data_IF_948945132414
#
_entry.id   IF_948945132414
#
_cell.length_a   1.000
_cell.length_b   1.000
_cell.length_c   1.000
_cell.angle_alpha   90.00
_cell.angle_beta   90.00
_cell.angle_gamma   90.00
#
_symmetry.space_group_name_H-M   'P 1'
#
loop_
_entity.id
_entity.type
_entity.pdbx_description
1 polymer ?
#
# COMPACT_ATOMS: atom_id res chain seq x y z
N UNK A 1 -7.10 -1.39 -29.41
CA UNK A 1 -5.72 -1.76 -28.76
C UNK A 1 -5.25 -2.46 -27.44
N UNK A 2 -5.82 -1.52 -26.65
CA UNK A 2 -5.81 -1.83 -25.41
C UNK A 2 -5.99 -3.09 -25.01
N UNK A 3 -7.02 -3.98 -24.92
CA UNK A 3 -7.21 -5.44 -24.69
C UNK A 3 -6.39 -6.58 -25.15
N UNK A 4 -5.74 -5.93 -26.12
CA UNK A 4 -4.88 -7.09 -26.84
C UNK A 4 -3.61 -6.68 -26.48
N UNK A 5 -3.12 -5.57 -25.92
CA UNK A 5 -1.65 -5.11 -25.31
C UNK A 5 -1.81 -5.70 -23.82
N UNK A 6 -2.60 -5.80 -23.08
CA UNK A 6 -2.81 -5.98 -21.70
C UNK A 6 -2.69 -7.83 -21.90
N UNK A 7 -3.61 -8.70 -22.75
CA UNK A 7 -3.49 -9.91 -22.93
C UNK A 7 -1.70 -10.37 -23.25
N UNK A 8 -1.58 -9.55 -24.23
CA UNK A 8 0.24 -9.98 -24.86
C UNK A 8 1.18 -9.76 -23.73
N UNK A 9 0.83 -8.54 -22.98
CA UNK A 9 1.99 -8.00 -21.77
C UNK A 9 1.64 -9.29 -20.02
N UNK A 10 0.32 -9.95 -19.96
CA UNK A 10 -0.16 -11.42 -18.99
C UNK A 10 0.59 -12.11 -20.01
N UNK A 11 0.26 -12.71 -20.50
CA UNK A 11 1.19 -13.89 -21.30
C UNK A 11 2.44 -13.79 -21.12
N UNK A 12 3.12 -12.74 -21.35
CA UNK A 12 4.48 -12.63 -20.95
C UNK A 12 5.27 -12.49 -19.37
N UNK A 13 4.25 -12.35 -18.33
CA UNK A 13 4.50 -12.72 -17.08
C UNK A 13 4.29 -13.88 -16.71
N UNK A 14 3.45 -14.76 -17.12
CA UNK A 14 3.15 -16.21 -16.75
C UNK A 14 4.67 -16.94 -16.22
N UNK A 15 5.67 -17.00 -17.01
CA UNK A 15 7.11 -17.63 -16.72
C UNK A 15 7.41 -17.08 -14.67
N UNK A 16 7.00 -15.82 -14.42
CA UNK A 16 7.97 -15.60 -13.31
C UNK A 16 6.63 -16.23 -12.02
N UNK A 17 5.55 -16.82 -12.57
CA UNK A 17 5.18 -18.60 -11.54
C UNK A 17 5.66 -19.68 -11.93
N UNK A 18 7.07 -19.47 -12.53
CA UNK A 18 7.81 -20.98 -12.79
C UNK A 18 8.56 -21.03 -11.27
N UNK A 19 7.87 -21.58 -10.23
CA UNK A 19 8.73 -21.43 -9.17
C UNK A 19 7.96 -22.93 -8.29
N UNK A 20 8.52 -23.63 -7.52
CA UNK A 20 7.82 -24.84 -6.93
C UNK A 20 6.90 -24.50 -6.09
N UNK A 21 6.57 -23.32 -5.63
CA UNK A 21 5.53 -22.79 -5.12
C UNK A 21 4.36 -22.57 -5.86
N UNK A 22 5.14 -21.48 -7.34
CA UNK A 22 3.81 -20.98 -7.87
C UNK A 22 3.98 -19.37 -7.19
N UNK A 23 4.71 -19.19 -6.26
CA UNK A 23 4.94 -17.68 -5.99
C UNK A 23 5.67 -17.00 -6.72
N UNK A 24 5.66 -16.09 -7.28
CA UNK A 24 6.15 -15.19 -8.60
C UNK A 24 7.58 -14.99 -8.00
N UNK A 25 8.65 -15.10 -9.37
CA UNK A 25 9.49 -14.17 -8.77
C UNK A 25 9.33 -12.05 -8.78
N UNK A 26 9.99 -11.88 -8.92
CA UNK A 26 10.01 -10.21 -8.34
C UNK A 26 10.47 -9.79 -9.94
N UNK A 27 11.30 -9.98 -10.31
CA UNK A 27 11.87 -9.82 -11.58
C UNK A 27 12.42 -11.02 -12.68
N UNK A 28 11.52 -9.97 -13.42
CA UNK A 28 11.43 -11.29 -14.62
C UNK A 28 11.59 -10.70 -16.16
N UNK A 29 12.94 -11.55 -17.05
CA UNK A 29 13.13 -11.11 -18.29
C UNK A 29 12.09 -11.52 -19.12
N UNK A 30 11.53 -10.50 -19.93
CA UNK A 30 10.07 -10.87 -20.80
C UNK A 30 10.80 -11.48 -22.30
N UNK A 31 12.21 -11.61 -22.40
CA UNK A 31 12.15 -12.36 -23.66
C UNK A 31 12.69 -13.67 -22.95
N UNK A 32 13.77 -13.81 -22.24
CA UNK A 32 14.10 -15.35 -22.00
C UNK A 32 12.72 -16.03 -20.99
N UNK A 33 12.35 -15.62 -20.39
CA UNK A 33 11.49 -15.95 -19.50
C UNK A 33 12.14 -16.50 -18.31
N UNK A 34 13.41 -15.73 -17.99
CA UNK A 34 13.90 -16.12 -16.72
C UNK A 34 13.75 -15.19 -15.39
N UNK A 35 13.42 -15.81 -14.89
CA UNK A 35 12.86 -14.95 -13.00
C UNK A 35 13.89 -15.17 -12.08
N UNK A 36 13.94 -14.25 -11.08
CA UNK A 36 14.63 -14.15 -10.06
C UNK A 36 13.81 -12.88 -8.86
N UNK A 37 14.55 -13.56 -7.64
CA UNK A 37 14.24 -12.24 -6.70
C UNK A 37 14.88 -10.91 -6.22
N UNK A 38 14.90 -10.21 -5.64
CA UNK A 38 15.31 -8.65 -5.79
C UNK A 38 16.94 -9.65 -4.49
N UNK A 39 18.54 -8.84 -5.05
CA UNK A 39 19.54 -9.18 -4.49
C UNK A 39 19.64 -9.14 -2.67
N UNK A 40 18.54 -8.13 -2.49
CA UNK A 40 18.58 -7.75 -1.23
C UNK A 40 17.24 -8.78 -0.37
N UNK A 41 16.54 -9.08 -0.68
CA UNK A 41 15.26 -9.59 -0.51
C UNK A 41 15.92 -10.55 0.45
N UNK A 42 15.13 -10.63 1.96
CA UNK A 42 15.56 -12.03 2.92
C UNK A 42 15.71 -12.72 2.41
N UNK A 43 16.48 -13.70 2.68
CA UNK A 43 16.99 -15.41 2.21
C UNK A 43 15.97 -15.24 0.68
N UNK A 44 16.39 -14.56 -0.14
CA UNK A 44 15.78 -14.37 -1.74
C UNK A 44 14.53 -14.79 -1.86
N UNK A 45 13.56 -14.13 -0.98
CA UNK A 45 12.23 -14.17 -0.84
C UNK A 45 11.30 -13.31 -1.67
N UNK A 46 10.30 -13.44 -2.18
CA UNK A 46 9.18 -12.79 -2.53
C UNK A 46 8.89 -11.57 -1.90
N UNK A 47 8.51 -10.23 -2.18
CA UNK A 47 7.92 -9.50 -1.49
C UNK A 47 6.17 -9.99 -1.54
N UNK A 48 5.48 -9.67 -0.10
CA UNK A 48 4.80 -9.82 0.24
C UNK A 48 3.20 -8.67 -1.00
N UNK A 49 3.66 -7.79 -0.78
CA UNK A 49 2.95 -6.52 -1.93
C UNK A 49 3.26 -7.13 -3.35
N UNK A 50 4.56 -7.26 -3.69
CA UNK A 50 4.21 -7.44 -5.29
C UNK A 50 3.85 -9.01 -5.53
N UNK A 51 3.45 -10.04 -5.13
CA UNK A 51 2.98 -11.00 -4.94
C UNK A 51 1.46 -10.73 -5.09
N UNK A 52 1.24 -10.41 -3.85
CA UNK A 52 0.04 -10.04 -3.38
C UNK A 52 -1.03 -8.96 -4.48
N UNK A 53 -0.34 -8.06 -4.94
CA UNK A 53 -0.70 -7.05 -6.10
C UNK A 53 -1.10 -7.35 -7.52
N UNK A 54 -1.32 -8.72 -7.49
CA UNK A 54 -1.41 -8.96 -9.31
C UNK A 54 -3.21 -9.62 -9.32
N UNK A 55 -3.71 -9.55 -8.43
CA UNK A 55 -5.47 -10.62 -8.31
C UNK A 55 -6.05 -10.07 -8.94
N UNK A 56 -6.35 -8.65 -9.13
CA UNK A 56 -7.34 -7.93 -9.70
C UNK A 56 -7.08 -7.94 -11.34
N UNK A 57 -5.81 -7.70 -11.52
CA UNK A 57 -5.11 -7.56 -13.38
C UNK A 57 -5.40 -9.00 -13.69
N UNK A 58 -4.90 -10.03 -13.15
CA UNK A 58 -4.69 -11.35 -13.54
C UNK A 58 -6.03 -11.95 -13.72
N UNK A 59 -7.15 -12.08 -12.82
CA UNK A 59 -8.40 -12.27 -12.40
C UNK A 59 -9.28 -11.23 -13.91
N UNK A 60 -9.62 -10.06 -14.17
CA UNK A 60 -9.84 -9.41 -15.46
C UNK A 60 -8.87 -9.98 -16.99
N UNK A 61 -7.42 -9.98 -16.62
CA UNK A 61 -6.90 -10.97 -17.85
C UNK A 61 -7.51 -12.43 -18.46
N UNK A 62 -8.19 -13.34 -17.57
CA UNK A 62 -8.61 -14.57 -17.21
C UNK A 62 -9.79 -14.22 -18.23
N UNK A 63 -10.55 -13.12 -18.02
CA UNK A 63 -12.40 -12.60 -17.98
C UNK A 63 -11.93 -12.19 -19.40
N UNK A 64 -10.88 -11.45 -19.77
CA UNK A 64 -10.89 -10.71 -21.35
C UNK A 64 -10.14 -12.12 -22.35
N UNK A 65 -9.38 -12.48 -22.11
CA UNK A 65 -8.82 -13.52 -22.97
C UNK A 65 -9.81 -14.84 -22.89
N UNK A 66 -10.55 -14.96 -22.05
CA UNK A 66 -11.02 -16.55 -22.06
C UNK A 66 -10.28 -17.78 -21.62
N UNK A 67 -8.93 -17.28 -21.09
CA UNK A 67 -8.00 -18.43 -20.47
C UNK A 67 -8.30 -18.35 -18.82
N UNK A 68 -8.67 -19.74 -18.26
CA UNK A 68 -8.05 -19.47 -16.79
C UNK A 68 -7.14 -19.58 -16.03
N UNK A 69 -5.92 -19.63 -17.05
CA UNK A 69 -4.59 -19.58 -16.42
C UNK A 69 -4.35 -17.97 -15.67
N UNK A 70 -4.59 -16.95 -15.56
CA UNK A 70 -4.22 -16.07 -14.94
C UNK A 70 -4.98 -15.94 -13.83
N UNK A 71 -6.39 -16.05 -13.57
CA UNK A 71 -6.51 -16.58 -12.40
C UNK A 71 -6.51 -17.65 -11.60
N UNK A 72 -5.88 -18.93 -12.72
CA UNK A 72 -5.55 -20.13 -11.37
C UNK A 72 -4.14 -19.67 -10.57
N UNK A 73 -3.00 -18.81 -11.48
CA UNK A 73 -1.94 -18.38 -10.84
C UNK A 73 -2.08 -17.39 -9.46
N UNK A 74 -2.92 -16.53 -9.46
CA UNK A 74 -3.47 -15.50 -8.52
C UNK A 74 -4.09 -15.92 -7.34
N UNK A 75 -5.03 -17.38 -8.03
CA UNK A 75 -5.68 -17.99 -6.95
C UNK A 75 -5.06 -19.29 -6.36
N UNK A 76 -4.15 -19.46 -6.53
CA UNK A 76 -2.44 -20.65 -6.06
C UNK A 76 -1.39 -19.40 -4.84
N UNK A 77 -1.31 -18.20 -5.23
CA UNK A 77 -0.69 -17.82 -4.28
C UNK A 77 -2.20 -17.86 -3.13
N UNK A 78 -2.84 -17.27 -3.04
CA UNK A 78 -3.99 -17.29 -1.97
C UNK A 78 -3.96 -18.96 -1.46
N UNK A 79 -3.89 -19.60 -2.01
CA UNK A 79 -3.84 -22.09 -1.35
C UNK A 79 -2.47 -21.66 -0.56
N UNK A 80 -1.13 -21.00 -1.17
CA UNK A 80 0.22 -21.25 -0.06
C UNK A 80 -0.15 -19.98 0.74
N UNK A 81 -0.88 -18.67 0.93
CA UNK A 81 -0.97 -18.38 2.28
C UNK A 81 -1.69 -18.57 3.34
N UNK A 82 -3.09 -19.43 2.63
CA UNK A 82 -3.83 -20.16 3.73
C UNK A 82 -3.07 -21.48 4.47
N UNK A 83 -1.86 -22.10 4.07
CA UNK A 83 -1.50 -23.33 4.71
C UNK A 83 -0.37 -22.62 5.87
N UNK A 84 -0.40 -21.40 5.75
CA UNK A 84 0.38 -20.77 6.59
C UNK A 84 0.19 -20.39 8.11
N UNK A 85 0.61 -20.98 8.98
CA UNK A 85 0.39 -20.17 10.27
C UNK A 85 0.81 -18.60 10.17
N UNK A 86 0.23 -17.89 10.34
CA UNK A 86 0.15 -15.79 10.47
C UNK A 86 0.98 -15.70 11.59
N UNK A 87 2.44 -15.62 12.03
CA UNK A 87 2.51 -14.93 13.36
C UNK A 87 1.77 -14.03 14.07
N UNK A 88 1.01 -14.13 15.02
CA UNK A 88 0.22 -13.24 15.75
C UNK A 88 -0.93 -12.96 14.87
N UNK A 89 -1.19 -13.66 14.08
CA UNK A 89 -1.89 -13.28 13.02
C UNK A 89 -1.56 -12.05 11.52
N UNK A 90 -0.59 -11.80 11.79
CA UNK A 90 0.02 -10.96 10.91
C UNK A 90 0.57 -11.53 9.91
N UNK A 91 1.07 -10.80 8.32
CA UNK A 91 1.28 -11.91 7.24
C UNK A 91 3.03 -10.79 7.35
N UNK A 92 4.39 -11.95 7.51
CA UNK A 92 5.42 -11.42 6.98
C UNK A 92 5.39 -10.84 5.37
N UNK A 93 5.85 -9.76 5.27
CA UNK A 93 6.34 -9.14 4.03
C UNK A 93 7.66 -10.32 3.10
N UNK A 94 8.35 -11.29 3.76
CA UNK A 94 8.94 -11.93 3.01
C UNK A 94 8.63 -13.52 2.80
N UNK A 95 8.19 -14.04 1.77
CA UNK A 95 8.00 -15.51 1.53
C UNK A 95 9.07 -15.90 0.10
N UNK A 96 9.40 -17.51 0.82
CA UNK A 96 10.59 -17.67 -0.30
C UNK A 96 9.32 -18.95 -1.30
N UNK A 97 9.71 -18.34 -2.07
CA UNK A 97 9.21 -18.75 -3.30
C UNK A 97 9.27 -20.38 -3.64
N UNK A 98 10.83 -21.17 -3.29
CA UNK A 98 11.13 -22.56 -3.23
C UNK A 98 10.28 -23.26 -2.25
N UNK A 99 10.51 -22.96 -0.92
CA UNK A 99 10.34 -23.41 0.26
C UNK A 99 8.46 -23.32 0.83
N UNK A 100 8.01 -22.01 -0.11
CA UNK A 100 6.99 -21.82 0.12
C UNK A 100 6.73 -21.19 2.01
N UNK A 101 7.83 -21.24 2.75
CA UNK A 101 7.92 -20.71 4.30
C UNK A 101 8.14 -19.06 3.79
N UNK A 102 7.50 -18.82 5.23
CA UNK A 102 7.95 -17.49 5.47
C UNK A 102 9.47 -17.33 5.85
N UNK A 103 9.96 -15.94 5.80
CA UNK A 103 11.29 -15.21 5.51
C UNK A 103 11.32 -14.83 7.11
N UNK A 104 12.35 -13.22 6.66
CA UNK A 104 12.19 -12.50 8.22
C UNK A 104 10.91 -11.92 8.10
N UNK A 105 9.86 -12.55 9.98
CA UNK A 105 9.02 -11.71 10.63
C UNK A 105 9.05 -10.15 10.26
N UNK A 106 9.26 -9.15 9.35
CA UNK A 106 8.71 -7.75 9.15
C UNK A 106 7.31 -7.29 9.20
N UNK A 107 7.11 -6.86 9.21
CA UNK A 107 5.32 -6.91 8.63
C UNK A 107 5.12 -5.39 8.64
N UNK A 108 4.74 -4.61 7.86
CA UNK A 108 4.32 -3.36 7.89
C UNK A 108 3.26 -2.99 7.22
N UNK A 109 2.02 -2.21 7.34
CA UNK A 109 1.16 -1.41 6.30
C UNK A 109 1.47 -0.50 5.46
N UNK A 110 2.56 -0.47 5.14
CA UNK A 110 3.81 0.57 4.26
C UNK A 110 4.20 -0.62 3.13
N UNK A 111 5.08 -0.16 2.50
CA UNK A 111 5.95 -0.20 1.75
C UNK A 111 6.07 -1.99 2.07
N UNK A 112 6.54 -2.93 0.97
CA UNK A 112 6.33 -4.12 0.98
C UNK A 112 5.24 -4.81 1.21
N UNK A 113 4.47 -4.39 1.76
CA UNK A 113 2.98 -5.37 2.77
C UNK A 113 1.97 -4.85 2.08
N UNK A 114 1.29 -3.13 2.32
CA UNK A 114 0.34 -2.03 1.66
C UNK A 114 -0.45 -2.69 0.94
N UNK A 115 0.00 -3.00 -0.70
CA UNK A 115 -1.53 -3.21 -1.48
C UNK A 115 -1.50 -4.69 -1.33
N UNK A 116 -1.59 -5.45 -0.61
CA UNK A 116 -1.61 -6.84 -0.75
C UNK A 116 -3.23 -7.11 0.53
N UNK A 117 -3.03 -6.11 1.04
CA UNK A 117 -4.42 -5.95 2.03
C UNK A 117 -5.37 -4.98 1.36
N UNK A 118 -5.13 -4.02 0.62
CA UNK A 118 -5.52 -3.52 -0.18
C UNK A 118 -6.43 -4.62 -1.26
N UNK A 119 -5.70 -5.48 -2.03
CA UNK A 119 -6.36 -6.17 -3.30
C UNK A 119 -6.96 -7.39 -2.07
N UNK A 120 -6.80 -7.82 -0.82
CA UNK A 120 -8.06 -8.71 -0.30
C UNK A 120 -9.32 -8.15 -0.58
N UNK A 121 -9.68 -6.45 0.13
CA UNK A 121 -10.85 -5.93 -0.08
C UNK A 121 -11.51 -5.82 -1.35
N UNK A 122 -10.38 -5.32 -2.31
CA UNK A 122 -10.74 -4.62 -3.73
C UNK A 122 -11.37 -5.88 -4.34
N UNK A 123 -10.74 -7.35 -4.27
CA UNK A 123 -11.06 -8.48 -4.48
C UNK A 123 -12.69 -8.54 -4.42
N UNK A 124 -12.36 -9.14 -3.60
CA UNK A 124 -14.09 -9.15 -2.53
C UNK A 124 -15.10 -8.24 -2.88
N UNK A 125 -14.52 -6.94 -3.18
CA UNK A 125 -15.71 -5.81 -4.07
C UNK A 125 -16.19 -6.25 -5.59
N UNK A 126 -14.62 -6.58 -6.10
CA UNK A 126 -14.90 -6.65 -7.50
C UNK A 126 -15.62 -8.35 -7.63
N UNK A 127 -15.71 -8.73 -7.35
CA UNK A 127 -16.06 -10.07 -7.50
C UNK A 127 -17.64 -10.23 -7.28
N UNK A 128 -18.22 -8.79 -7.24
CA UNK A 128 -19.42 -8.67 -6.79
C UNK A 128 -19.62 -9.15 -5.21
N UNK A 129 -19.01 -8.73 -4.19
CA UNK A 129 -19.09 -9.93 -2.84
C UNK A 129 -19.52 -11.37 -3.26
N UNK A 130 -18.88 -12.16 -3.82
CA UNK A 130 -19.03 -13.03 -4.23
C UNK A 130 -17.81 -13.84 -3.30
N UNK A 131 -16.47 -13.61 -3.56
CA UNK A 131 -15.28 -13.92 -2.77
C UNK A 131 -15.00 -13.82 -1.81
N UNK A 132 -15.51 -14.41 -0.89
CA UNK A 132 -15.51 -14.35 0.80
C UNK A 132 -14.49 -15.14 1.24
N UNK A 133 -13.46 -15.93 0.74
CA UNK A 133 -12.19 -15.84 0.89
C UNK A 133 -11.65 -14.83 1.28
N UNK A 134 -11.38 -13.81 0.37
CA UNK A 134 -10.82 -12.84 -0.03
C UNK A 134 -10.83 -11.57 1.24
N UNK A 135 -12.99 -11.71 1.28
CA UNK A 135 -13.37 -10.22 2.79
C UNK A 135 -13.09 -11.47 3.99
N UNK A 136 -12.91 -12.48 3.97
CA UNK A 136 -12.66 -13.14 5.64
C UNK A 136 -10.79 -12.83 6.05
N UNK A 137 -9.65 -12.80 4.85
CA UNK A 137 -8.64 -12.99 4.77
C UNK A 137 -8.47 -11.36 5.17
N UNK A 138 -9.01 -10.63 4.80
CA UNK A 138 -9.40 -9.02 4.56
C UNK A 138 -9.44 -8.48 6.14
N UNK A 139 -10.07 -9.07 6.59
CA UNK A 139 -10.92 -8.53 8.01
C UNK A 139 -9.88 -9.52 8.94
N UNK A 140 -9.96 -10.75 9.12
CA UNK A 140 -8.63 -11.09 9.61
C UNK A 140 -7.69 -10.38 9.86
N UNK A 141 -6.62 -10.03 8.62
CA UNK A 141 -5.61 -9.18 8.52
C UNK A 141 -6.10 -7.81 8.94
N UNK A 142 -7.10 -7.18 9.32
CA UNK A 142 -7.15 -5.83 9.51
C UNK A 142 -7.76 -5.88 10.92
N UNK A 143 -8.00 -7.06 12.16
CA UNK A 143 -8.26 -6.76 12.86
C UNK A 143 -6.77 -7.49 13.82
N UNK A 144 -5.62 -7.93 13.29
CA UNK A 144 -4.86 -8.23 13.61
C UNK A 144 -3.94 -7.15 13.22
N UNK A 145 -3.67 -6.45 12.26
CA UNK A 145 -3.27 -4.98 12.67
C UNK A 145 -4.14 -4.71 13.29
N UNK A 146 -5.15 -4.55 13.96
CA UNK A 146 -5.34 -3.30 14.85
C UNK A 146 -4.94 -3.46 15.97
N UNK A 147 -5.00 -4.91 16.54
CA UNK A 147 -4.26 -5.02 17.66
C UNK A 147 -3.01 -5.17 17.92
N UNK A 148 -2.20 -5.21 16.94
CA UNK A 148 -1.04 -6.16 16.82
C UNK A 148 0.12 -4.40 16.35
N UNK A 149 -0.34 -3.40 15.41
CA UNK A 149 0.09 -2.46 14.91
C UNK A 149 -0.15 -1.28 15.33
N UNK A 150 -1.64 -0.65 15.21
CA UNK A 150 -2.47 0.43 15.64
C UNK A 150 -2.12 1.43 16.97
N UNK A 151 -0.89 2.10 16.98
CA UNK A 151 -1.26 3.03 18.36
C UNK A 151 -1.41 4.07 18.53
N UNK A 152 -1.84 5.02 19.49
CA UNK A 152 -1.96 6.57 20.07
C UNK A 152 -0.82 6.63 20.00
N UNK A 153 -0.42 8.04 19.57
CA UNK A 153 0.45 8.86 20.37
C UNK A 153 0.14 9.74 21.45
N UNK A 154 0.90 10.11 21.84
CA UNK A 154 0.81 11.33 23.55
C UNK A 154 0.12 12.48 23.08
N UNK A 155 0.31 13.07 21.55
CA UNK A 155 -0.77 14.19 21.61
C UNK A 155 -2.11 13.58 21.22
N UNK A 156 -2.70 11.94 20.94
CA UNK A 156 -3.43 11.32 20.83
C UNK A 156 -3.78 11.06 19.07
N UNK A 157 -2.89 11.36 18.24
CA UNK A 157 -2.84 10.71 16.47
C UNK A 157 -2.83 9.27 17.08
N UNK A 158 -3.55 8.45 16.15
CA UNK A 158 -3.51 7.12 15.30
C UNK A 158 -2.78 6.67 14.40
N UNK A 159 -1.77 5.80 14.82
CA UNK A 159 -0.63 6.00 13.44
C UNK A 159 -0.85 4.19 13.17
N UNK A 160 -0.53 3.29 12.20
CA UNK A 160 0.12 2.04 12.03
C UNK A 160 1.32 2.15 12.20
N UNK A 161 2.31 1.13 13.10
CA UNK A 161 3.47 1.06 13.67
C UNK A 161 4.16 0.02 12.55
N UNK A 162 5.72 -0.18 12.16
CA UNK A 162 5.91 -1.33 11.77
C UNK A 162 6.35 -2.48 12.84
N UNK A 163 6.29 -3.54 12.71
CA UNK A 163 6.45 -4.84 13.38
C UNK A 163 7.41 -5.48 12.71
N UNK A 164 8.58 -6.03 13.91
CA UNK A 164 10.05 -6.92 13.25
C UNK A 164 10.08 -7.74 14.75
N UNK A 165 9.55 -8.95 14.34
CA UNK A 165 9.97 -9.88 15.20
C UNK A 165 9.93 -9.70 16.69
N UNK A 166 8.89 -9.16 16.45
CA UNK A 166 8.14 -9.00 18.36
C UNK A 166 8.24 -7.57 19.04
N UNK A 167 8.78 -7.00 18.19
CA UNK A 167 9.50 -5.33 18.21
C UNK A 167 8.39 -4.45 17.66
N UNK A 168 8.03 -3.52 17.84
CA UNK A 168 7.38 -2.08 17.28
C UNK A 168 8.71 -1.13 16.93
N UNK A 169 8.49 -0.81 16.02
CA UNK A 169 9.01 0.41 15.22
C UNK A 169 8.43 2.15 15.18
N UNK A 170 7.89 2.62 16.49
CA UNK A 170 6.89 3.47 15.98
C UNK A 170 7.19 4.96 15.30
N UNK A 171 7.11 4.18 13.75
CA UNK A 171 7.35 4.83 12.34
C UNK A 171 6.13 4.73 11.58
N UNK A 172 5.65 5.26 10.76
CA UNK A 172 4.63 4.93 9.40
C UNK A 172 5.09 5.74 8.66
N UNK A 173 4.87 5.07 7.50
CA UNK A 173 5.21 5.88 5.91
C UNK A 173 3.77 6.69 5.35
N UNK A 174 4.40 7.44 4.52
CA UNK A 174 3.33 7.98 3.59
C UNK A 174 2.87 6.87 2.69
N UNK A 175 3.41 6.06 2.32
CA UNK A 175 2.52 4.34 1.72
C UNK A 175 1.68 3.94 2.40
N UNK A 176 2.19 3.87 4.00
CA UNK A 176 0.63 3.43 4.95
C UNK A 176 -0.50 4.18 5.22
N UNK A 177 -0.60 5.39 4.67
CA UNK A 177 -1.65 7.02 4.52
C UNK A 177 -2.63 5.89 3.79
N UNK A 178 -2.54 5.39 3.06
CA UNK A 178 -3.51 4.70 1.85
C UNK A 178 -4.67 3.75 2.50
N UNK A 179 -4.14 3.71 3.88
CA UNK A 179 -5.04 2.52 4.38
C UNK A 179 -6.05 2.87 5.07
N UNK A 180 -6.06 4.08 5.30
CA UNK A 180 -7.23 5.31 5.76
C UNK A 180 -8.48 5.22 4.89
N UNK A 181 -8.21 4.89 3.80
CA UNK A 181 -9.05 5.24 2.86
C UNK A 181 -9.32 3.55 2.87
N UNK A 182 -8.39 2.58 2.07
CA UNK A 182 -8.75 1.18 2.66
C UNK A 182 -9.85 0.85 3.81
N UNK A 183 -9.36 1.16 4.93
CA UNK A 183 -10.45 0.95 6.05
C UNK A 183 -12.26 1.68 5.65
N UNK A 184 -12.47 2.68 5.22
CA UNK A 184 -13.21 3.24 4.52
C UNK A 184 -13.68 2.45 3.79
N UNK A 185 -13.63 2.53 3.00
CA UNK A 185 -13.93 1.31 1.52
C UNK A 185 -14.52 0.27 2.60
N UNK A 186 -13.78 -0.50 3.04
CA UNK A 186 -14.15 -1.91 3.56
C UNK A 186 -15.62 -1.50 4.78
N UNK A 187 -15.69 -0.66 5.08
CA UNK A 187 -16.54 -0.12 6.19
C UNK A 187 -17.90 -0.65 5.92
N UNK A 188 -18.47 -0.80 4.92
CA UNK A 188 -19.68 -0.88 4.54
C UNK A 188 -20.10 -2.71 4.30
N UNK A 189 -18.91 -3.13 4.00
CA UNK A 189 -18.62 -4.91 4.24
C UNK A 189 -18.76 -5.56 5.58
N UNK A 190 -18.21 -4.81 6.52
CA UNK A 190 -17.66 -5.42 8.33
C UNK A 190 -19.41 -5.53 8.71
N UNK A 191 -19.09 -6.59 10.23
CA UNK A 191 -20.42 -6.35 10.59
C UNK A 191 -20.86 -5.43 11.38
N UNK A 192 -22.17 -5.76 11.09
CA UNK A 192 -22.87 -3.77 11.59
C UNK A 192 -22.87 -3.12 12.47
N UNK A 193 -21.84 -3.75 13.84
CA UNK A 193 -21.16 -3.36 15.02
C UNK A 193 -20.08 -2.78 14.83
N UNK A 194 -19.33 -2.96 13.48
CA UNK A 194 -17.99 -2.49 12.95
C UNK A 194 -17.95 -1.27 12.39
N UNK A 195 -18.77 -1.10 11.82
CA UNK A 195 -19.14 -0.21 10.62
C UNK A 195 -18.75 1.15 11.21
N UNK A 196 -19.05 1.96 12.52
CA UNK A 196 -19.09 2.87 12.77
C UNK A 196 -17.77 2.99 13.02
N UNK A 197 -16.82 1.82 13.84
CA UNK A 197 -15.76 2.16 14.26
C UNK A 197 -14.51 2.03 13.27
N UNK A 198 -15.09 1.11 12.02
CA UNK A 198 -14.04 1.39 11.09
C UNK A 198 -14.03 2.80 10.58
N UNK A 199 -14.87 3.65 10.03
CA UNK A 199 -15.06 4.55 9.38
C UNK A 199 -14.34 5.77 10.57
N UNK A 200 -14.37 5.75 12.28
CA UNK A 200 -13.75 6.49 12.94
C UNK A 200 -12.16 6.08 12.57
N UNK A 201 -11.84 5.11 12.68
CA UNK A 201 -10.48 4.76 12.45
C UNK A 201 -9.86 4.78 11.28
N UNK A 202 -10.78 4.67 10.22
CA UNK A 202 -10.12 5.34 8.79
C UNK A 202 -9.63 7.17 8.80
N UNK A 203 -10.50 7.61 9.71
CA UNK A 203 -10.61 9.33 9.86
C UNK A 203 -9.34 9.77 11.09
N UNK A 204 -9.35 8.79 11.67
CA UNK A 204 -7.76 9.01 12.34
C UNK A 204 -6.63 9.27 11.60
N UNK A 205 -6.51 7.70 11.11
CA UNK A 205 -5.58 7.91 10.33
C UNK A 205 -5.47 8.77 9.03
N UNK A 206 -6.58 9.31 8.47
CA UNK A 206 -6.51 10.07 7.90
C UNK A 206 -5.93 11.49 8.28
N UNK A 207 -6.50 11.80 9.59
CA UNK A 207 -5.93 12.67 10.62
C UNK A 207 -4.55 12.87 10.60
N UNK A 208 -4.31 11.51 11.27
CA UNK A 208 -2.10 11.72 11.56
C UNK A 208 -1.49 11.81 9.87
N UNK A 209 -2.08 11.42 8.74
CA UNK A 209 -1.44 11.63 7.07
C UNK A 209 -1.88 12.91 6.69
N UNK A 210 -2.52 13.74 7.19
CA UNK A 210 -2.95 15.57 7.09
C UNK A 210 -1.68 15.97 7.59
N UNK A 211 -1.79 15.29 9.63
CA UNK A 211 -1.36 16.02 10.79
C UNK A 211 0.61 15.96 10.06
N UNK A 212 1.05 14.89 9.12
CA UNK A 212 2.42 14.87 8.67
C UNK A 212 2.51 15.73 7.21
N UNK A 213 1.82 15.79 6.71
CA UNK A 213 1.85 17.40 5.69
C UNK A 213 1.47 18.65 6.01
N UNK A 214 0.57 18.88 7.04
CA UNK A 214 0.40 20.28 8.00
C UNK A 214 1.73 20.42 8.64
N UNK A 215 2.87 19.88 9.38
CA UNK A 215 4.02 19.88 10.12
C UNK A 215 5.03 19.70 9.18
N UNK A 216 4.83 20.33 7.80
CA UNK A 216 6.29 20.61 7.13
C UNK A 216 6.01 21.99 6.59
N UNK A 217 7.61 22.66 6.11
CA UNK A 217 7.32 23.49 5.60
C UNK A 217 6.92 23.56 4.42
N UNK A 218 7.06 22.74 3.36
CA UNK A 218 6.58 22.22 1.76
C UNK A 218 4.34 21.94 2.05
N UNK A 219 4.43 21.82 2.93
CA UNK A 219 3.00 21.49 3.41
C UNK A 219 2.94 20.42 2.47
N UNK A 220 3.51 19.05 2.15
CA UNK A 220 3.63 17.84 1.39
C UNK A 220 4.43 17.16 2.49
N UNK A 221 3.79 15.87 2.76
CA UNK A 221 4.35 15.18 4.04
C UNK A 221 5.43 14.39 3.44
N UNK A 222 6.64 13.90 4.60
CA UNK A 222 7.49 13.00 4.28
C UNK A 222 7.12 12.03 3.85
N UNK A 223 8.12 10.90 3.30
CA UNK A 223 8.03 9.57 2.95
C UNK A 223 7.94 8.75 4.55
N UNK A 224 8.71 9.33 5.44
CA UNK A 224 8.19 8.37 6.90
C UNK A 224 8.10 9.61 8.19
N UNK A 225 7.24 9.21 8.92
CA UNK A 225 7.47 10.17 9.79
C UNK A 225 7.17 9.21 11.42
N UNK A 226 7.70 9.92 12.32
CA UNK A 226 7.78 9.34 13.61
C UNK A 226 6.90 9.68 14.93
N UNK A 227 6.76 8.93 15.85
CA UNK A 227 5.86 9.03 17.01
C UNK A 227 6.90 8.23 18.14
N UNK A 228 8.10 8.60 17.85
CA UNK A 228 9.24 8.54 19.34
C UNK A 228 10.05 9.77 19.29
N UNK A 229 11.19 9.22 20.37
CA UNK A 229 11.91 10.80 20.50
C UNK A 229 11.37 11.96 20.28
N UNK A 230 10.29 12.15 20.96
CA UNK A 230 9.44 13.43 21.40
C UNK A 230 9.16 14.12 20.03
N UNK A 231 9.08 13.37 19.17
CA UNK A 231 8.76 13.95 18.02
C UNK A 231 7.28 13.03 17.57
N UNK A 232 6.60 14.18 16.81
CA UNK A 232 5.60 12.94 16.87
C UNK A 232 5.13 13.54 14.69
N UNK A 233 4.48 12.45 13.88
CA UNK A 233 4.12 12.81 12.52
C UNK A 233 5.26 13.79 11.72
N UNK A 234 6.46 13.79 12.23
CA UNK A 234 7.26 14.31 11.42
C UNK A 234 8.93 13.27 10.82
N UNK A 235 9.33 13.26 10.13
CA UNK A 235 10.84 12.76 10.18
C UNK A 235 11.97 13.44 10.47
N UNK A 236 12.94 12.34 11.21
CA UNK A 236 14.12 12.56 11.77
C UNK A 236 14.93 12.25 10.91
N UNK A 237 14.96 11.55 9.90
CA UNK A 237 16.16 10.97 9.28
C UNK A 237 15.97 11.67 8.19
N UNK A 238 17.44 12.36 7.21
CA UNK A 238 17.25 13.11 6.13
C UNK A 238 16.80 12.40 4.94
N UNK A 239 16.84 10.99 4.84
CA UNK A 239 16.50 10.51 3.89
C UNK A 239 15.30 9.59 3.91
N UNK A 240 14.30 10.22 4.90
CA UNK A 240 13.11 9.63 5.13
C UNK A 240 12.48 11.15 4.87
N UNK A 241 12.53 12.85 4.33
CA UNK A 241 12.20 13.50 4.36
C UNK A 241 11.95 13.90 3.12
N UNK A 242 11.93 13.23 1.79
CA UNK A 242 11.46 13.50 0.86
C UNK A 242 9.99 13.50 0.65
N UNK A 243 9.28 14.06 -0.66
CA UNK A 243 8.38 13.58 -1.31
C UNK A 243 8.27 13.40 -2.61
N UNK A 244 8.10 12.43 -3.09
CA UNK A 244 8.27 12.27 -4.50
C UNK A 244 6.75 12.41 -5.55
N UNK A 245 5.96 12.99 -5.23
CA UNK A 245 4.32 13.20 -5.64
C UNK A 245 3.66 12.20 -5.57
N UNK A 246 3.89 11.33 -4.18
CA UNK A 246 3.07 10.24 -3.97
C UNK A 246 1.19 10.28 -3.89
N UNK A 247 0.54 9.74 -4.11
CA UNK A 247 -0.61 9.61 -3.86
C UNK A 247 -1.82 9.32 -2.87
N UNK A 248 -1.24 8.53 -1.89
CA UNK A 248 -1.97 8.03 -0.98
C UNK A 248 -2.59 8.70 0.27
N UNK A 249 -1.87 9.65 0.35
CA UNK A 249 -2.85 10.84 1.63
C UNK A 249 -4.38 11.30 0.95
N UNK A 250 -3.94 11.46 -0.64
CA UNK A 250 -5.21 12.50 -1.39
C UNK A 250 -5.51 11.48 -1.71
N UNK A 251 -5.75 10.54 -2.05
CA UNK A 251 -6.41 9.20 -2.34
C UNK A 251 -7.30 8.83 -1.03
N UNK A 252 -6.91 8.64 0.50
CA UNK A 252 -7.55 8.73 1.34
C UNK A 252 -8.43 9.81 1.71
N UNK A 253 -8.06 10.82 1.06
CA UNK A 253 -8.92 12.08 1.22
C UNK A 253 -10.16 11.89 0.34
N UNK A 254 -10.13 11.26 -0.97
CA UNK A 254 -10.87 10.90 -2.17
C UNK A 254 -12.39 9.98 -1.42
N UNK A 255 -11.65 9.09 -0.32
CA UNK A 255 -12.43 7.87 -0.30
C UNK A 255 -13.37 8.79 1.16
N UNK A 256 -12.84 9.07 1.80
CA UNK A 256 -13.08 9.63 3.07
C UNK A 256 -14.19 10.70 2.85
N UNK A 257 -14.10 11.95 1.65
CA UNK A 257 -15.00 12.91 1.16
C UNK A 257 -16.50 12.02 0.74
N UNK A 258 -16.06 10.80 -0.49
CA UNK A 258 -17.11 10.25 -0.58
C UNK A 258 -17.98 9.55 0.25
N UNK A 259 -17.42 8.84 0.92
CA UNK A 259 -18.52 8.06 2.03
C UNK A 259 -18.91 9.09 3.09
N UNK A 260 -18.59 10.20 3.35
CA UNK A 260 -18.82 11.34 4.74
C UNK A 260 -19.35 12.51 4.11
N UNK A 261 -18.99 12.85 3.07
CA UNK A 261 -19.34 14.35 2.56
C UNK A 261 -18.51 15.57 3.09
N UNK A 262 -18.00 15.18 4.41
CA UNK A 262 -17.37 16.24 5.38
C UNK A 262 -16.37 16.61 4.61
N UNK A 263 -16.99 18.29 4.20
CA UNK A 263 -15.72 19.55 3.78
C UNK A 263 -14.54 19.57 3.93
N UNK A 264 -14.48 19.21 5.11
CA UNK A 264 -12.81 19.40 5.43
C UNK A 264 -11.77 18.41 4.29
N UNK A 265 -12.32 17.39 3.76
CA UNK A 265 -11.34 16.35 2.92
C UNK A 265 -11.28 17.42 1.61
N UNK A 266 -11.87 17.88 1.58
CA UNK A 266 -11.98 19.07 -0.14
C UNK A 266 -10.79 19.86 0.58
N UNK A 267 -10.97 20.76 1.61
CA UNK A 267 -10.20 21.77 2.01
C UNK A 267 -8.70 21.26 2.46
N UNK A 268 -8.44 19.70 2.63
CA UNK A 268 -6.73 19.09 2.81
C UNK A 268 -6.91 18.85 1.74
N UNK A 269 -7.66 18.22 0.63
CA UNK A 269 -6.90 18.20 -0.79
C UNK A 269 -6.35 19.37 -1.73
N UNK A 270 -7.30 20.35 -1.66
CA UNK A 270 -7.00 21.70 -2.11
C UNK A 270 -5.26 22.03 -1.58
N UNK A 271 -5.38 22.18 0.38
CA UNK A 271 -4.38 22.37 0.54
C UNK A 271 -3.03 21.89 0.12
N UNK A 272 -3.22 20.32 -0.50
CA UNK A 272 -2.25 19.70 -1.10
C UNK A 272 -2.02 20.29 -2.30
N UNK A 273 -3.21 20.60 -3.34
CA UNK A 273 -2.73 21.44 -4.63
C UNK A 273 -2.26 22.61 -4.51
N UNK A 274 -2.15 23.31 -3.36
CA UNK A 274 -1.73 24.65 -3.62
C UNK A 274 0.01 24.10 -3.15
N UNK A 275 0.39 23.35 -2.62
CA UNK A 275 1.53 22.98 -2.00
C UNK A 275 2.25 22.36 -3.65
N UNK A 276 1.27 21.46 -4.07
CA UNK A 276 2.38 21.10 -5.28
C UNK A 276 2.21 22.34 -6.97
N UNK A 277 1.31 22.97 -6.58
CA UNK A 277 1.49 24.24 -7.40
C UNK A 277 2.95 25.02 -6.90
N UNK A 278 2.92 25.39 -5.50
CA UNK A 278 3.83 26.45 -5.36
C UNK A 278 5.22 25.79 -5.27
N UNK A 279 5.45 24.43 -4.94
CA UNK A 279 6.73 23.55 -4.73
C UNK A 279 7.28 22.63 -5.52
N UNK A 280 6.38 21.86 -6.40
CA UNK A 280 6.87 21.00 -7.09
C UNK A 280 6.59 20.98 -8.70
N UNK A 281 5.58 22.06 -8.95
CA UNK A 281 5.50 22.84 -10.14
C UNK A 281 7.16 23.59 -10.85
N UNK A 282 7.52 22.83 -11.77
CA UNK A 282 8.54 23.29 -12.77
C UNK A 282 8.42 23.86 -13.85
N UNK A 283 9.54 24.50 -14.83
CA UNK A 283 8.79 24.78 -15.82
C UNK A 283 8.17 23.71 -17.10
N UNK A 284 9.20 22.63 -16.78
CA UNK A 284 8.77 21.55 -17.48
C UNK A 284 8.22 20.55 -17.20
N UNK A 285 7.17 20.47 -15.89
CA UNK A 285 6.19 19.65 -15.24
C UNK A 285 6.28 19.44 -13.59
N UNK A 286 6.41 18.77 -12.90
CA UNK A 286 6.57 18.90 -11.46
C UNK A 286 7.42 17.85 -11.36
N UNK A 287 8.31 17.48 -10.19
CA UNK A 287 9.39 17.04 -10.03
C UNK A 287 8.88 17.14 -8.25
N UNK A 288 9.36 15.96 -7.89
CA UNK A 288 9.51 15.65 -6.60
C UNK A 288 10.43 16.34 -5.69
N UNK A 289 10.81 16.49 -4.69
CA UNK A 289 11.24 17.25 -3.23
C UNK A 289 12.16 16.52 -2.40
N UNK A 290 13.16 16.94 -2.35
CA UNK A 290 14.38 15.74 -1.40
C UNK A 290 14.03 16.51 -0.22
N UNK A 291 14.02 17.52 0.74
CA UNK A 291 13.69 17.74 2.35
C UNK A 291 12.05 18.98 2.17
N UNK A 292 10.77 18.05 2.65
CA UNK A 292 9.70 18.99 2.68
C UNK A 292 9.79 19.73 4.02
N UNK A 293 10.74 19.67 4.70
CA UNK A 293 11.64 20.85 5.94
C UNK A 293 12.04 22.27 5.13
N UNK A 294 12.26 21.86 4.30
CA UNK A 294 13.04 23.46 3.76
C UNK A 294 12.43 24.68 3.35
N UNK A 295 13.05 25.77 3.68
CA UNK A 295 11.68 26.70 2.98
C UNK A 295 12.07 26.91 1.28
N UNK A 296 12.98 26.41 0.21
CA UNK A 296 13.37 26.30 -0.60
C UNK A 296 13.68 24.62 -1.30
N UNK A 297 12.60 24.51 -2.16
CA UNK A 297 12.62 22.96 -2.61
C UNK A 297 13.97 22.96 -3.28
N UNK A 298 14.72 21.91 -2.93
CA UNK A 298 15.48 21.09 -3.87
C UNK A 298 14.90 19.53 -5.01
N UNK A 299 14.21 20.02 -5.85
CA UNK A 299 13.79 19.20 -6.98
C UNK A 299 15.11 17.88 -6.92
N UNK A 300 14.06 16.42 -7.08
CA UNK A 300 14.34 15.14 -7.67
C UNK A 300 14.79 15.09 -9.05
N UNK A 301 14.39 15.93 -9.67
CA UNK A 301 14.27 15.73 -11.87
C UNK A 301 13.74 14.46 -11.86
N UNK A 302 12.56 13.99 -11.20
CA UNK A 302 11.41 13.08 -11.73
C UNK A 302 10.37 13.34 -11.52
N UNK A 303 9.47 13.37 -12.45
CA UNK A 303 7.50 13.48 -12.39
C UNK A 303 7.77 11.96 -12.74
N UNK A 304 7.29 11.68 -11.59
CA UNK A 304 6.76 9.89 -11.67
C UNK A 304 5.38 9.49 -12.11
N UNK A 305 5.12 8.30 -12.92
CA UNK A 305 4.14 8.21 -13.98
C UNK A 305 2.73 8.24 -13.01
N UNK A 306 3.10 7.95 -11.94
CA UNK A 306 1.85 7.66 -11.14
C UNK A 306 1.43 9.18 -10.49
N UNK A 307 1.77 10.08 -10.62
CA UNK A 307 1.72 11.70 -10.34
C UNK A 307 0.55 12.08 -11.20
N UNK A 308 0.36 11.57 -12.59
CA UNK A 308 -0.62 11.46 -13.92
C UNK A 308 -1.55 10.75 -13.93
N UNK A 309 -1.17 9.29 -13.27
CA UNK A 309 -2.31 8.39 -12.99
C UNK A 309 -3.29 8.37 -11.58
N UNK A 310 -2.66 9.01 -10.58
CA UNK A 310 -3.32 8.73 -9.10
C UNK A 310 -2.84 10.03 -8.24
N UNK A 311 -2.37 10.91 -8.61
CA UNK A 311 -2.06 12.28 -7.78
C UNK A 311 -3.17 12.80 -8.55
N UNK A 312 -3.13 13.34 -9.55
CA UNK A 312 -4.03 14.67 -10.31
C UNK A 312 -5.83 13.61 -10.16
#
# INVERSE_FOLDING_TARGET
>A
VFRRKAIELGEKLLPAFKTPTGIPWALLNLKSGIGRNWPWASGGSSILAEYGTLHLEFVHLSRLSGKPVFAEKVMNIRKVLNRLDKPQGLYPNYLNPNSGQWGQHHVSVGGLGDSFYEYLLKAWIMSDKQDEEAKKLYYDALKAIEAGLIRRSSSGLTYIAEWKGGLLEHKMGHLTCFAGGMIALGADGAAEDQTGHQMELAAEITRTCHESYARTNLKLGPEAFRFDGGVEAIATRQNEKYFILRPEVIETYMYLWRFTHDPKYRQWGWEAVQALEQHCRVEGGYSGVRDVYSNTPSHDDVQQSFYLAETL
#
